data_IF_359820509846
#
_entry.id   IF_359820509846
#
_cell.length_a   1.000
_cell.length_b   1.000
_cell.length_c   1.000
_cell.angle_alpha   90.00
_cell.angle_beta   90.00
_cell.angle_gamma   90.00
#
_symmetry.space_group_name_H-M   'P 1'
#
loop_
_entity.id
_entity.type
_entity.pdbx_description
1 polymer ?
#
# COMPACT_ATOMS: atom_id res chain seq x y z
N UNK A 1 -15.70 -0.90 -2.05
CA UNK A 1 -14.40 -0.23 -1.15
C UNK A 1 -15.26 0.81 -1.08
N UNK A 2 -14.93 1.68 -0.08
CA UNK A 2 -15.56 3.46 0.52
C UNK A 2 -14.67 4.58 0.06
N UNK A 3 -15.53 5.66 -0.45
CA UNK A 3 -14.65 6.86 -0.21
C UNK A 3 -14.67 7.44 1.33
N UNK A 4 -13.19 7.58 1.92
CA UNK A 4 -13.32 8.46 3.31
C UNK A 4 -13.27 10.02 2.92
N UNK A 5 -13.97 10.51 3.25
CA UNK A 5 -14.23 11.85 2.73
C UNK A 5 -14.26 13.08 3.85
N UNK A 6 -14.63 12.71 5.00
CA UNK A 6 -15.09 13.25 6.29
C UNK A 6 -14.38 12.99 7.45
N UNK A 7 -14.36 13.82 8.32
CA UNK A 7 -13.64 13.42 9.65
C UNK A 7 -14.26 12.27 10.06
N UNK A 8 -15.45 12.67 10.18
CA UNK A 8 -16.50 11.27 10.78
C UNK A 8 -16.18 10.33 10.07
N UNK A 9 -16.38 10.00 8.74
CA UNK A 9 -15.59 9.22 8.60
C UNK A 9 -14.41 8.76 8.42
N UNK A 10 -13.71 9.21 8.85
CA UNK A 10 -12.30 8.76 9.75
C UNK A 10 -12.19 7.97 10.80
N UNK A 11 -12.91 8.63 11.17
CA UNK A 11 -12.93 8.18 12.49
C UNK A 11 -13.48 7.04 13.23
N UNK A 12 -14.65 6.54 11.53
CA UNK A 12 -15.31 5.44 11.95
C UNK A 12 -14.92 4.48 10.40
N UNK A 13 -13.54 4.63 10.59
CA UNK A 13 -12.82 4.19 9.08
C UNK A 13 -12.67 2.78 9.37
N UNK A 14 -12.57 1.76 10.26
CA UNK A 14 -12.37 0.62 10.78
C UNK A 14 -13.36 0.23 10.59
N UNK A 15 -14.83 0.36 11.12
CA UNK A 15 -16.48 0.13 10.96
C UNK A 15 -17.19 -0.04 9.94
N UNK A 16 -16.41 0.96 8.95
CA UNK A 16 -16.53 1.02 7.50
C UNK A 16 -15.88 -0.14 6.95
N UNK A 17 -15.20 -0.04 6.93
CA UNK A 17 -14.31 -1.28 5.97
C UNK A 17 -14.56 -2.17 6.54
N UNK A 18 -14.97 -2.65 7.99
CA UNK A 18 -15.24 -4.57 8.11
C UNK A 18 -16.71 -4.28 7.82
N UNK A 19 -17.68 -3.55 7.27
CA UNK A 19 -19.23 -3.56 7.42
C UNK A 19 -19.91 -4.75 6.82
N UNK A 20 -18.70 -5.37 5.39
CA UNK A 20 -19.34 -6.38 5.07
C UNK A 20 -18.14 -7.04 4.11
N UNK A 21 -18.47 -8.24 4.07
CA UNK A 21 -17.38 -8.99 3.66
C UNK A 21 -17.00 -8.83 1.84
N UNK A 22 -17.90 -7.68 1.52
CA UNK A 22 -17.84 -7.19 0.16
C UNK A 22 -17.06 -6.15 0.08
N UNK A 23 -16.18 -5.82 1.23
CA UNK A 23 -15.18 -4.82 1.13
C UNK A 23 -13.59 -5.48 1.08
N UNK A 24 -12.90 -4.86 -0.23
CA UNK A 24 -12.02 -4.92 -0.83
C UNK A 24 -10.81 -3.90 -0.43
N UNK A 25 -11.56 -2.57 0.01
CA UNK A 25 -10.79 -1.26 0.21
C UNK A 25 -11.39 -0.04 0.87
N UNK A 26 -10.51 0.40 0.85
CA UNK A 26 -11.08 2.38 0.89
C UNK A 26 -9.88 3.40 0.47
N UNK A 27 -10.35 4.31 -0.05
CA UNK A 27 -9.45 5.64 -0.91
C UNK A 27 -10.13 6.77 0.14
N UNK A 28 -9.26 7.80 0.32
CA UNK A 28 -9.38 9.10 0.62
C UNK A 28 -10.46 10.16 -0.32
N UNK A 29 -10.81 10.44 -0.63
CA UNK A 29 -11.60 11.78 -1.01
C UNK A 29 -11.27 13.06 -0.88
N UNK A 30 -9.87 13.30 -1.27
CA UNK A 30 -8.84 15.06 -0.46
C UNK A 30 -9.34 15.70 -0.58
N UNK A 31 -10.61 16.27 -1.63
CA UNK A 31 -10.82 17.72 -1.97
C UNK A 31 -12.41 17.79 -1.15
N UNK A 32 -12.98 16.66 -0.88
CA UNK A 32 -13.91 16.59 0.16
C UNK A 32 -13.92 17.06 1.64
N UNK A 33 -12.66 15.61 2.23
CA UNK A 33 -12.10 15.75 2.93
C UNK A 33 -11.46 17.18 3.39
N UNK A 34 -10.61 17.96 2.52
CA UNK A 34 -9.80 19.12 2.95
C UNK A 34 -10.72 20.19 3.47
N UNK A 35 -11.92 20.32 2.33
CA UNK A 35 -13.10 20.53 2.51
C UNK A 35 -13.98 21.14 3.86
N UNK A 36 -14.24 19.33 4.26
CA UNK A 36 -14.50 19.12 5.94
C UNK A 36 -14.00 19.54 6.62
N UNK A 37 -12.30 19.77 6.69
CA UNK A 37 -11.07 20.26 7.58
C UNK A 37 -11.11 21.67 7.60
N UNK A 38 -11.28 22.29 6.92
CA UNK A 38 -11.09 23.78 6.24
C UNK A 38 -9.98 23.98 6.17
N UNK A 39 -9.23 23.19 5.50
CA UNK A 39 -7.68 23.32 4.99
C UNK A 39 -7.43 23.41 3.68
N UNK A 40 -6.25 24.49 3.13
CA UNK A 40 -6.10 23.79 1.43
C UNK A 40 -5.01 22.61 1.49
N UNK A 41 -4.66 22.35 0.14
CA UNK A 41 -3.67 21.42 -0.08
C UNK A 41 -2.80 22.32 0.33
N UNK A 42 -1.76 21.22 1.35
CA UNK A 42 -0.34 21.97 1.71
C UNK A 42 0.95 20.81 0.93
N UNK A 43 1.92 21.33 0.56
CA UNK A 43 3.19 20.84 0.05
C UNK A 43 3.49 19.98 0.93
N UNK A 44 3.48 18.32 0.82
CA UNK A 44 3.88 17.42 1.36
C UNK A 44 2.64 16.70 2.85
N UNK A 45 1.85 17.71 2.12
CA UNK A 45 0.23 16.74 2.27
C UNK A 45 0.24 16.74 3.98
N UNK A 46 0.58 17.52 4.95
CA UNK A 46 0.09 17.84 5.74
C UNK A 46 -1.01 17.88 6.63
N UNK A 47 -1.97 18.05 5.86
CA UNK A 47 -3.21 18.29 5.76
C UNK A 47 -4.41 17.05 6.54
N UNK A 48 -3.69 16.29 5.70
CA UNK A 48 -4.30 15.21 5.28
C UNK A 48 -3.56 13.50 5.94
N UNK A 49 -2.23 14.09 6.88
CA UNK A 49 -1.47 13.02 7.49
C UNK A 49 -1.82 11.99 8.63
N UNK A 50 -2.46 12.89 9.16
CA UNK A 50 -3.71 12.10 10.42
C UNK A 50 -4.55 11.39 9.65
N UNK A 51 -4.94 11.89 8.82
CA UNK A 51 -6.47 11.01 7.83
C UNK A 51 -5.59 10.15 7.81
N UNK A 52 -4.47 9.88 6.80
CA UNK A 52 -4.25 8.81 5.80
C UNK A 52 -3.28 7.75 6.79
N UNK A 53 -2.89 8.43 7.93
CA UNK A 53 -2.34 7.43 9.39
C UNK A 53 -3.82 6.76 9.69
N UNK A 54 -4.84 7.21 10.20
CA UNK A 54 -5.88 6.41 10.03
C UNK A 54 -6.68 5.39 9.22
N UNK A 55 -6.83 6.26 8.47
CA UNK A 55 -6.99 5.03 7.01
C UNK A 55 -6.33 3.76 7.21
N UNK A 56 -4.96 3.72 6.87
CA UNK A 56 -3.91 3.20 6.54
C UNK A 56 -3.97 1.85 7.77
N UNK A 57 -4.06 2.47 9.25
CA UNK A 57 -4.31 1.50 10.50
C UNK A 57 -5.62 0.55 9.98
N UNK A 58 -6.94 1.49 9.73
CA UNK A 58 -7.97 0.64 10.01
C UNK A 58 -8.03 -0.33 8.75
N UNK A 59 -7.47 -0.21 7.42
CA UNK A 59 -7.35 -0.98 6.04
C UNK A 59 -6.53 -2.14 6.57
N UNK A 60 -5.21 -1.74 7.18
CA UNK A 60 -4.45 -3.40 7.32
C UNK A 60 -4.93 -4.30 8.47
N UNK A 61 -5.65 -3.68 9.61
CA UNK A 61 -6.11 -4.28 10.66
C UNK A 61 -7.56 -5.04 9.74
N UNK A 62 -8.16 -4.68 9.26
CA UNK A 62 -8.93 -5.00 8.35
C UNK A 62 -8.88 -6.30 6.97
N UNK A 63 -7.17 -5.89 6.63
CA UNK A 63 -6.93 -6.98 5.25
C UNK A 63 -7.47 -6.11 4.77
N UNK A 64 -7.74 -5.14 4.11
CA UNK A 64 -8.41 -4.54 2.85
C UNK A 64 -7.60 -3.53 1.98
N UNK A 65 -7.26 -3.18 0.71
CA UNK A 65 -6.63 -2.03 0.29
C UNK A 65 -6.92 -0.37 0.72
N UNK A 66 -5.59 0.07 0.83
CA UNK A 66 -6.23 1.53 0.81
C UNK A 66 -5.50 2.42 -0.20
N UNK A 67 -6.33 3.30 -0.40
CA UNK A 67 -5.72 3.98 -1.60
C UNK A 67 -6.02 5.42 -1.43
N UNK A 68 -5.03 6.46 -2.01
CA UNK A 68 -4.51 8.26 -1.75
C UNK A 68 -5.46 8.61 -2.91
N UNK A 69 -5.42 9.80 -2.37
CA UNK A 69 -6.47 10.72 -3.34
C UNK A 69 -6.09 11.23 -4.45
N UNK A 70 -6.42 11.80 -5.64
CA UNK A 70 -5.68 12.58 -6.45
C UNK A 70 -4.89 13.78 -6.58
N UNK A 71 -4.11 14.07 -7.26
CA UNK A 71 -2.84 14.94 -7.18
C UNK A 71 -4.01 16.17 -8.38
N UNK A 72 -4.03 17.42 -7.72
CA UNK A 72 -5.17 18.08 -8.70
C UNK A 72 -3.95 18.52 -10.18
N UNK A 73 -2.91 19.15 -9.67
CA UNK A 73 -1.79 19.95 -10.61
C UNK A 73 -1.40 18.93 -11.74
N UNK A 74 -2.10 18.37 -12.47
CA UNK A 74 -1.75 17.64 -14.03
C UNK A 74 -0.72 18.01 -14.32
N UNK A 75 0.25 19.36 -14.50
CA UNK A 75 1.01 19.50 -15.26
C UNK A 75 2.46 19.74 -13.73
N UNK A 76 2.60 19.71 -12.80
CA UNK A 76 3.19 19.51 -11.71
C UNK A 76 3.63 17.71 -11.30
N UNK A 77 4.38 17.02 -12.28
CA UNK A 77 5.20 16.13 -12.59
C UNK A 77 5.66 15.74 -11.35
N UNK A 78 6.57 16.98 -10.86
CA UNK A 78 8.05 16.99 -9.61
C UNK A 78 7.17 16.92 -7.93
N UNK A 79 5.80 17.32 -8.18
CA UNK A 79 5.28 17.41 -6.52
C UNK A 79 4.44 16.13 -6.73
N UNK A 80 3.75 16.04 -8.12
CA UNK A 80 2.95 14.17 -8.19
C UNK A 80 4.07 13.18 -7.97
N UNK A 81 4.63 13.23 -8.39
CA UNK A 81 6.31 11.81 -8.12
C UNK A 81 6.27 12.13 -6.26
N UNK A 82 7.11 12.88 -5.93
CA UNK A 82 7.04 13.33 -4.14
C UNK A 82 6.11 12.35 -3.93
N UNK A 83 4.62 12.94 -3.80
CA UNK A 83 3.98 12.92 -3.22
C UNK A 83 3.15 10.76 -3.15
N UNK A 84 3.61 10.78 -4.41
CA UNK A 84 3.26 9.19 -4.59
C UNK A 84 4.51 8.17 -3.43
N UNK A 85 5.74 8.56 -4.05
CA UNK A 85 6.69 8.22 -3.20
C UNK A 85 6.67 8.24 -1.62
N UNK A 86 6.04 9.34 -1.11
CA UNK A 86 5.58 9.45 0.22
C UNK A 86 4.62 8.56 0.60
N UNK A 87 3.20 8.26 -0.14
CA UNK A 87 2.29 7.38 -0.46
C UNK A 87 2.61 5.72 -0.32
N UNK A 88 3.76 5.52 -1.39
CA UNK A 88 4.24 4.13 -1.07
C UNK A 88 4.74 3.94 0.31
N UNK A 89 5.83 5.21 0.49
CA UNK A 89 6.75 5.00 1.80
C UNK A 89 5.38 4.16 3.03
N UNK A 90 4.50 5.34 3.22
CA UNK A 90 3.50 5.23 4.02
C UNK A 90 2.62 4.15 4.05
N UNK A 91 2.57 3.20 2.96
CA UNK A 91 2.23 1.70 2.67
C UNK A 91 1.13 1.58 2.25
N UNK A 92 0.65 2.69 1.24
CA UNK A 92 -0.56 2.43 0.70
C UNK A 92 -0.67 1.44 -0.38
N UNK A 93 -1.70 1.20 -1.26
CA UNK A 93 -1.62 0.06 -2.10
C UNK A 93 -1.85 0.83 -3.17
N UNK A 94 -1.73 2.38 -3.58
CA UNK A 94 -2.23 2.89 -4.89
C UNK A 94 -2.54 4.33 -4.73
N UNK A 95 -3.15 4.79 -5.87
CA UNK A 95 -3.76 6.29 -5.65
C UNK A 95 -4.99 6.54 -6.74
N UNK A 96 -5.75 7.16 -6.83
CA UNK A 96 -6.49 7.89 -7.81
C UNK A 96 -5.85 9.00 -8.36
N UNK A 97 -6.19 8.84 -10.21
CA UNK A 97 -5.38 9.35 -11.03
C UNK A 97 -6.03 10.07 -12.05
N UNK A 98 -6.18 11.52 -12.84
CA UNK A 98 -7.06 12.25 -13.09
C UNK A 98 -6.35 12.51 -14.42
N UNK A 99 -4.91 12.33 -14.86
CA UNK A 99 -4.51 11.97 -15.85
C UNK A 99 -3.60 10.84 -16.57
N UNK A 100 -3.18 10.37 -17.91
CA UNK A 100 -2.92 9.39 -18.48
C UNK A 100 -1.22 9.34 -17.94
N UNK A 101 -0.70 10.90 -18.09
CA UNK A 101 0.41 10.75 -17.95
C UNK A 101 0.74 10.57 -16.32
N UNK A 102 0.07 9.82 -15.45
CA UNK A 102 0.53 9.56 -13.94
C UNK A 102 0.34 7.96 -13.91
N UNK A 103 -0.41 7.29 -15.40
CA UNK A 103 -0.39 5.99 -15.04
C UNK A 103 0.90 5.23 -14.93
N UNK A 104 1.70 5.39 -15.59
CA UNK A 104 3.08 4.99 -15.35
C UNK A 104 4.03 4.56 -14.15
N UNK A 105 4.17 5.91 -14.19
CA UNK A 105 4.79 6.47 -12.59
C UNK A 105 4.35 5.80 -11.97
N UNK A 106 2.61 6.04 -11.28
CA UNK A 106 1.86 4.90 -10.03
C UNK A 106 2.32 3.43 -10.62
N UNK A 107 2.27 2.90 -11.92
CA UNK A 107 2.74 1.60 -11.97
C UNK A 107 4.13 1.18 -11.60
N UNK A 108 4.81 1.87 -12.18
CA UNK A 108 6.21 1.74 -11.70
C UNK A 108 6.71 1.94 -10.15
N UNK A 109 5.97 2.64 -9.11
CA UNK A 109 6.19 2.82 -7.63
C UNK A 109 5.54 2.07 -7.26
N UNK A 110 4.23 1.32 -7.59
CA UNK A 110 3.91 0.10 -6.44
C UNK A 110 3.47 -1.07 -6.28
N UNK A 111 4.69 -1.26 -8.09
CA UNK A 111 4.85 -2.74 -8.54
C UNK A 111 6.01 -3.17 -7.46
N UNK A 112 6.19 -4.34 -7.19
CA UNK A 112 7.69 -5.04 -6.59
C UNK A 112 8.92 -4.83 -7.67
N UNK A 113 10.03 -4.41 -7.07
CA UNK A 113 11.06 -4.31 -8.24
C UNK A 113 11.83 -5.61 -7.87
N UNK A 114 12.19 -5.62 -9.19
CA UNK A 114 13.21 -7.03 -9.31
C UNK A 114 13.87 -7.61 -8.25
N UNK A 115 14.85 -6.70 -7.45
CA UNK A 115 15.65 -6.89 -5.90
C UNK A 115 14.53 -7.63 -4.96
N UNK A 116 12.78 -6.95 -4.45
CA UNK A 116 12.44 -7.31 -3.66
C UNK A 116 11.14 -8.44 -4.53
N UNK A 117 11.22 -9.08 -5.69
CA UNK A 117 10.80 -10.04 -6.15
C UNK A 117 11.52 -10.93 -5.77
N UNK A 118 13.47 -11.11 -6.37
CA UNK A 118 14.82 -12.04 -5.88
C UNK A 118 14.43 -12.45 -4.50
N UNK A 119 14.38 -11.56 -3.38
CA UNK A 119 14.19 -11.94 -2.12
C UNK A 119 13.39 -12.43 -1.83
N UNK A 120 12.20 -11.85 -1.89
CA UNK A 120 10.83 -12.96 -1.77
C UNK A 120 10.74 -14.29 -2.37
N UNK A 121 11.62 -14.20 -3.52
CA UNK A 121 11.44 -15.96 -3.57
C UNK A 121 12.64 -17.09 -3.11
N UNK A 122 13.87 -15.90 -2.26
CA UNK A 122 14.90 -16.89 -1.88
C UNK A 122 14.30 -17.24 -0.40
N UNK A 123 13.57 -15.86 -0.02
CA UNK A 123 12.79 -16.32 1.53
C UNK A 123 11.83 -17.45 1.67
N UNK A 124 10.90 -17.88 0.47
CA UNK A 124 9.83 -18.42 0.41
C UNK A 124 10.83 -20.69 0.03
N UNK A 125 11.98 -20.25 -0.71
CA UNK A 125 12.48 -21.45 -0.54
C UNK A 125 13.09 -21.97 0.50
N UNK A 126 13.72 -20.83 0.88
CA UNK A 126 14.51 -21.27 2.04
C UNK A 126 13.85 -22.04 3.34
N UNK A 127 12.33 -21.18 3.58
CA UNK A 127 11.45 -21.40 4.29
C UNK A 127 10.76 -22.75 4.19
N UNK A 128 10.44 -23.31 2.43
CA UNK A 128 9.88 -24.50 2.15
C UNK A 128 11.17 -25.84 2.71
N UNK A 129 12.22 -25.21 2.23
CA UNK A 129 13.42 -26.15 2.97
C UNK A 129 13.56 -26.75 3.90
N UNK A 130 12.94 -25.90 4.89
CA UNK A 130 13.29 -25.95 6.51
C UNK A 130 12.26 -26.15 7.15
N UNK A 131 10.61 -26.23 6.67
CA UNK A 131 9.57 -26.44 6.93
C UNK A 131 9.33 -27.87 7.68
N UNK A 132 10.10 -28.49 7.40
CA UNK A 132 9.92 -29.97 7.97
C UNK A 132 10.92 -30.02 9.72
N UNK A 133 11.51 -29.21 9.56
CA UNK A 133 12.30 -28.96 10.88
C UNK A 133 12.12 -28.44 12.04
N UNK A 134 11.06 -27.92 11.93
CA UNK A 134 10.18 -27.73 13.29
C UNK A 134 10.99 -26.36 13.87
N UNK A 135 11.59 -25.85 13.00
CA UNK A 135 11.81 -24.77 14.32
C UNK A 135 11.43 -23.31 13.22
N UNK A 136 10.83 -22.51 14.26
CA UNK A 136 10.28 -21.09 13.99
C UNK A 136 11.07 -19.96 13.89
N UNK A 137 11.98 -20.34 13.34
CA UNK A 137 13.38 -19.20 13.24
C UNK A 137 14.61 -19.73 12.18
N UNK A 138 14.32 -19.02 11.00
CA UNK A 138 15.31 -19.41 9.77
C UNK A 138 16.25 -18.61 9.73
N UNK A 139 17.63 -19.10 9.00
CA UNK A 139 18.64 -18.21 8.89
C UNK A 139 18.72 -18.49 7.37
N UNK A 140 18.16 -17.11 6.75
CA UNK A 140 18.83 -16.91 5.41
C UNK A 140 19.76 -16.01 5.17
N UNK A 141 21.05 -16.10 4.31
CA UNK A 141 22.17 -14.93 4.29
C UNK A 141 22.95 -14.85 5.66
N UNK A 142 22.68 -15.44 6.40
CA UNK A 142 23.03 -15.26 8.05
C UNK A 142 22.07 -14.35 8.79
N UNK A 143 21.36 -13.95 8.24
CA UNK A 143 20.30 -13.19 8.61
C UNK A 143 19.09 -14.08 9.57
N UNK A 144 18.69 -13.72 10.87
CA UNK A 144 17.81 -14.26 11.78
C UNK A 144 16.42 -13.84 10.62
N UNK A 145 15.64 -15.20 10.50
CA UNK A 145 14.22 -14.53 9.29
C UNK A 145 13.20 -14.80 10.12
N UNK A 146 11.90 -14.32 10.76
CA UNK A 146 10.80 -14.59 11.23
C UNK A 146 9.38 -15.02 10.36
N UNK A 147 8.52 -15.74 11.29
CA UNK A 147 7.29 -15.49 9.99
C UNK A 147 6.58 -14.78 9.41
N UNK A 148 6.99 -13.18 9.83
CA UNK A 148 5.96 -12.31 9.46
C UNK A 148 6.95 -11.92 7.91
N UNK A 149 8.24 -12.28 8.25
CA UNK A 149 8.93 -11.85 6.60
C UNK A 149 8.60 -12.50 5.75
N UNK A 150 8.26 -13.98 5.93
CA UNK A 150 7.91 -15.30 5.34
C UNK A 150 6.16 -14.59 4.37
N UNK A 151 5.68 -14.19 5.58
CA UNK A 151 4.51 -13.98 4.93
C UNK A 151 4.47 -12.34 4.33
N UNK A 152 5.16 -11.60 4.26
CA UNK A 152 5.56 -10.53 3.34
C UNK A 152 5.87 -10.75 1.66
N UNK A 153 6.81 -11.70 2.10
CA UNK A 153 7.42 -12.56 0.95
C UNK A 153 6.26 -12.87 0.00
N UNK A 154 5.59 -14.08 0.72
CA UNK A 154 4.20 -14.27 -0.11
C UNK A 154 3.31 -13.24 -1.07
N UNK A 155 3.49 -12.55 -0.28
CA UNK A 155 2.20 -11.07 -0.80
C UNK A 155 2.62 -10.09 -1.81
N UNK A 156 4.66 -9.90 -1.33
CA UNK A 156 4.93 -9.33 -2.33
C UNK A 156 4.82 -10.40 -4.17
N UNK A 157 5.49 -11.85 -3.85
CA UNK A 157 5.52 -12.92 -5.33
C UNK A 157 3.85 -12.83 -5.89
N UNK A 158 2.58 -12.62 -4.88
CA UNK A 158 1.42 -12.40 -5.17
C UNK A 158 0.81 -11.05 -5.98
N UNK A 159 1.42 -9.89 -5.41
CA UNK A 159 1.68 -8.81 -6.16
C UNK A 159 2.26 -8.33 -7.35
N UNK A 160 3.56 -9.20 -7.42
CA UNK A 160 4.21 -9.46 -8.50
C UNK A 160 3.61 -10.03 -9.63
N UNK A 161 2.89 -10.94 -9.46
CA UNK A 161 2.13 -11.55 -10.85
C UNK A 161 1.03 -10.73 -11.11
N UNK A 162 0.74 -10.57 -10.05
CA UNK A 162 -0.86 -9.67 -10.42
C UNK A 162 -0.14 -8.50 -11.16
N UNK A 163 0.49 -8.29 -10.90
CA UNK A 163 1.39 -7.26 -11.73
C UNK A 163 2.22 -7.35 -13.17
N UNK A 164 2.14 -8.60 -13.29
CA UNK A 164 2.19 -9.53 -14.36
C UNK A 164 4.29 -8.87 -14.60
N UNK A 165 4.80 -8.78 -13.96
CA UNK A 165 6.31 -8.48 -14.03
C UNK A 165 6.98 -9.73 -12.92
N UNK A 166 6.10 -10.85 -12.19
CA UNK A 166 7.12 -12.25 -11.91
C UNK A 166 7.08 -13.04 -13.21
N UNK A 167 8.17 -13.77 -13.13
CA UNK A 167 8.66 -14.98 -14.25
C UNK A 167 9.16 -15.94 -13.54
N UNK A 168 9.08 -16.60 -12.43
CA UNK A 168 9.61 -17.78 -11.59
C UNK A 168 8.31 -18.36 -11.45
N UNK A 169 8.40 -19.73 -10.86
CA UNK A 169 7.51 -21.05 -10.47
C UNK A 169 7.03 -21.04 -9.14
N UNK A 170 7.15 -20.04 -8.36
CA UNK A 170 6.22 -20.03 -7.19
C UNK A 170 4.71 -19.75 -7.30
#
# INVERSE_FOLDING_TARGET
MAALESPKGILNAYEIVTASDRMFGCAISGGDFRKSMHVQIEKGGIEMLTARGNMLLAARAAGVQCFDTMFPNVDDMEGFKEEVIQNHQMGFDGKSIISPKHIRFVHETFAPTPKEIAYAEKLINSFNEQADSGVGVYTVDGKMVDLPFFEDARRIIALAKACGVYKGNL
#
